data_IF_593862171505
#
_entry.id   IF_593862171505
#
_cell.length_a   1.000
_cell.length_b   1.000
_cell.length_c   1.000
_cell.angle_alpha   90.00
_cell.angle_beta   90.00
_cell.angle_gamma   90.00
#
_symmetry.space_group_name_H-M   'P 1'
#
loop_
_entity.id
_entity.type
_entity.pdbx_description
1 polymer ?
#
# COMPACT_ATOMS: atom_id res chain seq x y z
N UNK A 1 56.14 24.60 21.63
CA UNK A 1 55.52 24.40 22.63
C UNK A 1 54.88 23.30 23.12
N UNK A 2 55.19 22.42 23.77
CA UNK A 2 54.41 21.27 24.34
C UNK A 2 53.74 21.99 25.42
N UNK A 3 52.48 21.17 26.08
CA UNK A 3 52.55 20.45 27.36
C UNK A 3 51.25 19.11 27.26
N UNK A 4 51.83 17.97 27.51
CA UNK A 4 52.02 17.28 28.86
C UNK A 4 50.92 17.29 29.76
N UNK A 5 50.25 15.83 30.47
CA UNK A 5 50.32 15.66 31.21
C UNK A 5 49.31 14.19 31.86
N UNK A 6 50.65 13.49 31.90
CA UNK A 6 51.29 12.99 33.32
C UNK A 6 50.50 11.85 33.75
N UNK A 7 50.76 10.66 33.58
CA UNK A 7 50.37 9.21 34.23
C UNK A 7 51.29 9.39 35.46
N UNK A 8 50.93 8.98 36.77
CA UNK A 8 51.42 7.99 37.52
C UNK A 8 50.37 7.44 38.41
N UNK A 9 50.74 5.78 38.48
CA UNK A 9 50.34 4.75 39.15
C UNK A 9 50.43 4.48 40.97
N UNK A 10 49.90 3.90 41.50
CA UNK A 10 50.39 3.80 42.61
C UNK A 10 48.94 2.88 43.49
N UNK A 11 49.37 1.80 43.50
CA UNK A 11 49.05 0.31 44.41
C UNK A 11 49.27 -0.21 45.51
N UNK A 12 48.24 -0.23 46.44
CA UNK A 12 49.00 -1.63 47.85
C UNK A 12 48.36 -0.18 48.59
N UNK A 13 47.66 -1.21 49.83
CA UNK A 13 47.69 -2.27 50.27
C UNK A 13 45.98 -2.57 51.69
N UNK A 14 45.44 -4.06 52.06
CA UNK A 14 44.32 -4.27 52.29
C UNK A 14 44.24 -4.23 53.91
N UNK A 15 42.61 -4.04 53.97
CA UNK A 15 42.21 -5.03 54.83
C UNK A 15 41.36 -3.77 56.21
N UNK A 16 39.84 -3.97 56.24
CA UNK A 16 39.29 -3.89 57.44
C UNK A 16 37.70 -4.65 57.12
N UNK A 17 37.38 -5.08 58.52
CA UNK A 17 36.21 -6.41 58.82
C UNK A 17 35.45 -5.88 59.10
N UNK A 18 34.28 -6.96 58.54
CA UNK A 18 32.71 -6.49 58.56
C UNK A 18 32.40 -7.14 60.22
N UNK A 19 31.03 -5.91 59.99
CA UNK A 19 30.16 -6.67 61.87
C UNK A 19 29.32 -7.65 61.64
N UNK A 20 28.79 -7.60 62.75
CA UNK A 20 28.48 -9.06 63.34
C UNK A 20 26.49 -9.07 62.41
N UNK A 21 26.24 -10.41 62.47
CA UNK A 21 25.22 -10.77 61.61
C UNK A 21 24.25 -11.20 63.21
N UNK A 22 23.24 -10.11 62.86
CA UNK A 22 21.91 -10.11 63.33
C UNK A 22 20.95 -11.54 62.85
N UNK A 23 20.88 -12.46 63.89
CA UNK A 23 20.15 -13.57 63.88
C UNK A 23 18.62 -13.35 64.07
N UNK A 24 17.97 -13.33 62.70
CA UNK A 24 16.30 -13.25 62.68
C UNK A 24 15.67 -14.26 62.96
N UNK A 25 14.99 -14.65 63.77
CA UNK A 25 14.11 -16.01 63.97
C UNK A 25 13.24 -16.46 62.63
N UNK A 26 13.19 -17.61 62.24
CA UNK A 26 12.12 -18.06 61.35
C UNK A 26 11.22 -18.34 62.06
N UNK A 27 10.17 -17.04 61.37
CA UNK A 27 8.49 -17.26 61.45
C UNK A 27 8.27 -18.62 60.73
N UNK A 28 7.96 -19.50 60.77
CA UNK A 28 7.11 -20.87 59.74
C UNK A 28 5.73 -20.49 59.60
N UNK A 29 5.38 -19.88 58.43
CA UNK A 29 3.83 -19.43 58.29
C UNK A 29 3.71 -20.92 57.73
N UNK A 30 2.73 -21.74 57.36
CA UNK A 30 2.35 -22.95 56.54
C UNK A 30 2.65 -22.16 55.04
N UNK A 31 3.14 -23.03 54.19
CA UNK A 31 2.91 -23.00 52.96
C UNK A 31 1.62 -23.64 52.42
N UNK A 32 0.93 -22.96 52.32
CA UNK A 32 -0.73 -23.50 51.63
C UNK A 32 -0.13 -23.49 50.30
N UNK A 33 -0.32 -24.75 49.58
CA UNK A 33 -0.28 -24.99 48.68
C UNK A 33 -1.17 -24.50 46.88
N UNK A 34 -0.75 -23.79 46.85
CA UNK A 34 -0.95 -22.87 45.92
C UNK A 34 -1.88 -24.30 44.56
N UNK A 35 -3.15 -24.06 44.85
CA UNK A 35 -3.56 -24.91 43.81
C UNK A 35 -3.08 -25.13 41.91
N UNK A 36 -2.63 -25.43 41.20
CA UNK A 36 -1.80 -24.54 39.73
C UNK A 36 -3.35 -23.91 39.56
N UNK A 37 -3.16 -23.01 38.77
CA UNK A 37 -3.73 -22.23 38.00
C UNK A 37 -4.90 -22.72 37.01
N UNK A 38 -6.02 -23.04 36.93
CA UNK A 38 -7.03 -24.13 36.00
C UNK A 38 -6.59 -23.80 34.88
N UNK A 39 -5.83 -25.06 34.45
CA UNK A 39 -5.94 -24.96 33.02
C UNK A 39 -6.59 -24.44 31.84
N UNK A 40 -6.74 -23.22 31.28
CA UNK A 40 -7.56 -22.80 30.68
C UNK A 40 -8.93 -23.84 29.88
N UNK A 41 -9.76 -23.98 29.63
CA UNK A 41 -10.56 -24.98 29.53
C UNK A 41 -10.36 -24.59 27.64
N UNK A 42 -10.06 -25.74 27.05
CA UNK A 42 -9.41 -25.52 25.48
C UNK A 42 -11.08 -24.85 25.08
N UNK A 43 -10.77 -24.01 24.31
CA UNK A 43 -12.29 -23.22 24.05
C UNK A 43 -13.36 -24.62 22.89
N UNK A 44 -14.57 -24.03 23.07
CA UNK A 44 -14.94 -25.31 22.46
C UNK A 44 -14.91 -25.53 21.09
N UNK A 45 -15.17 -26.74 21.06
CA UNK A 45 -15.22 -27.14 19.21
C UNK A 45 -15.86 -26.31 18.28
N UNK A 46 -16.88 -25.95 18.71
CA UNK A 46 -17.95 -24.94 17.61
C UNK A 46 -16.90 -23.73 17.43
N UNK A 47 -16.24 -23.19 17.99
CA UNK A 47 -14.96 -22.02 17.94
C UNK A 47 -13.78 -22.51 17.22
N UNK A 48 -13.55 -23.72 17.42
CA UNK A 48 -12.35 -24.09 16.34
C UNK A 48 -12.71 -23.85 15.07
N UNK A 49 -13.94 -24.52 14.23
CA UNK A 49 -14.46 -24.51 13.07
C UNK A 49 -14.70 -23.65 12.90
N UNK A 50 -15.38 -22.23 13.75
CA UNK A 50 -15.69 -21.05 13.17
C UNK A 50 -14.07 -20.28 12.35
N UNK A 51 -13.01 -20.34 13.74
CA UNK A 51 -11.83 -20.13 13.60
C UNK A 51 -10.66 -20.40 12.30
N UNK A 52 -11.44 -22.10 11.80
CA UNK A 52 -10.25 -22.42 10.75
C UNK A 52 -11.09 -21.98 9.29
N UNK A 53 -12.53 -21.85 9.77
CA UNK A 53 -12.84 -21.22 8.18
C UNK A 53 -12.55 -19.70 8.02
N UNK A 54 -12.62 -18.82 9.33
CA UNK A 54 -12.23 -17.62 8.94
C UNK A 54 -10.99 -17.67 8.26
N UNK A 55 -10.00 -18.36 9.04
CA UNK A 55 -8.40 -18.55 8.46
C UNK A 55 -8.56 -19.14 7.39
N UNK A 56 -8.98 -20.64 6.73
CA UNK A 56 -9.28 -20.41 5.48
C UNK A 56 -9.67 -19.24 4.61
N UNK A 57 -10.88 -19.20 4.49
CA UNK A 57 -11.30 -17.55 4.33
C UNK A 57 -10.28 -16.56 4.08
N UNK A 58 -9.65 -16.54 4.82
CA UNK A 58 -8.14 -14.86 4.30
C UNK A 58 -7.34 -15.11 3.75
N UNK A 59 -6.53 -17.00 4.10
CA UNK A 59 -5.25 -17.62 3.65
C UNK A 59 -6.20 -17.53 1.83
N UNK A 60 -7.55 -17.88 1.20
CA UNK A 60 -7.76 -17.85 0.09
C UNK A 60 -8.04 -16.66 -0.55
N UNK A 61 -8.58 -15.86 0.07
CA UNK A 61 -8.41 -14.35 -0.34
C UNK A 61 -7.06 -13.80 -0.44
N UNK A 62 -6.21 -13.85 0.04
CA UNK A 62 -4.95 -13.48 0.30
C UNK A 62 -4.32 -14.09 -1.21
N UNK A 63 -4.34 -15.24 -0.86
CA UNK A 63 -3.79 -16.40 -2.36
C UNK A 63 -4.28 -15.53 -4.17
N UNK A 64 -5.81 -15.23 -3.71
CA UNK A 64 -6.55 -14.86 -4.82
C UNK A 64 -5.89 -13.73 -5.32
N UNK A 65 -5.99 -12.41 -4.20
CA UNK A 65 -5.17 -11.06 -4.20
C UNK A 65 -3.92 -11.03 -5.04
N UNK A 66 -3.08 -11.95 -4.48
CA UNK A 66 -1.68 -12.01 -5.02
C UNK A 66 -1.56 -12.34 -6.60
N UNK A 67 -2.52 -13.26 -6.34
CA UNK A 67 -2.20 -14.27 -8.18
C UNK A 67 -2.84 -12.99 -9.08
N UNK A 68 -3.31 -12.01 -8.85
CA UNK A 68 -4.30 -11.47 -9.79
C UNK A 68 -3.34 -10.27 -9.78
N UNK A 69 -2.60 -9.64 -8.88
CA UNK A 69 -1.30 -8.74 -9.19
C UNK A 69 -0.29 -9.45 -9.67
N UNK A 70 0.10 -10.69 -9.46
CA UNK A 70 1.23 -10.99 -10.24
C UNK A 70 0.91 -10.86 -11.99
N UNK A 71 -0.80 -11.34 -12.19
CA UNK A 71 -1.06 -11.72 -13.08
C UNK A 71 -1.12 -10.20 -13.97
N UNK A 72 -1.43 -9.11 -13.53
CA UNK A 72 -1.61 -7.88 -14.43
C UNK A 72 -0.38 -7.39 -14.22
N UNK A 73 0.75 -7.51 -13.58
CA UNK A 73 2.49 -7.43 -12.89
C UNK A 73 3.15 -8.09 -14.50
N UNK A 74 2.83 -8.84 -14.90
CA UNK A 74 3.39 -9.82 -15.46
C UNK A 74 3.16 -9.67 -17.53
N UNK A 75 1.47 -9.18 -17.15
CA UNK A 75 0.76 -8.65 -18.62
C UNK A 75 1.46 -7.08 -18.57
N UNK A 76 1.55 -5.94 -17.88
CA UNK A 76 2.11 -4.90 -17.95
C UNK A 76 3.48 -4.95 -18.25
N UNK A 77 4.85 -5.88 -17.66
CA UNK A 77 5.95 -5.85 -18.02
C UNK A 77 5.97 -6.46 -19.38
N UNK A 78 5.10 -7.14 -20.07
CA UNK A 78 5.45 -7.92 -20.94
C UNK A 78 5.06 -6.62 -21.86
N UNK A 79 3.73 -6.01 -22.36
CA UNK A 79 3.33 -5.06 -23.02
C UNK A 79 4.62 -4.10 -23.08
N UNK A 80 4.96 -3.58 -22.01
CA UNK A 80 6.34 -2.47 -21.88
C UNK A 80 7.52 -3.10 -23.23
N UNK A 81 7.68 -4.68 -23.06
CA UNK A 81 9.03 -5.54 -23.68
C UNK A 81 8.60 -5.96 -25.09
N UNK A 82 6.92 -5.54 -25.47
CA UNK A 82 6.76 -6.22 -26.56
C UNK A 82 6.28 -4.97 -27.30
N UNK A 83 6.17 -3.49 -26.82
CA UNK A 83 5.76 -1.80 -27.32
C UNK A 83 6.21 -2.58 -29.56
N UNK A 84 4.93 -2.04 -30.04
CA UNK A 84 4.63 -2.00 -31.36
C UNK A 84 5.53 -1.17 -31.80
N UNK A 85 5.91 -0.82 -33.10
CA UNK A 85 6.48 0.41 -33.60
C UNK A 85 5.51 1.40 -33.25
N UNK A 86 5.79 3.09 -33.80
CA UNK A 86 4.89 3.85 -33.87
C UNK A 86 4.21 3.41 -35.26
N UNK A 87 4.72 3.48 -36.44
CA UNK A 87 3.73 2.66 -37.24
C UNK A 87 2.74 1.60 -37.11
N UNK A 88 3.30 0.10 -36.58
CA UNK A 88 2.68 -0.30 -36.10
C UNK A 88 1.71 -0.51 -34.93
N UNK A 89 1.66 0.37 -34.59
CA UNK A 89 0.95 1.21 -33.08
C UNK A 89 -0.02 1.64 -33.58
N UNK A 90 0.04 2.84 -34.79
CA UNK A 90 -1.14 3.56 -35.32
C UNK A 90 -1.84 2.65 -36.64
N UNK A 91 -1.51 1.69 -37.19
CA UNK A 91 -2.10 0.45 -37.56
C UNK A 91 -3.24 0.20 -36.83
N UNK A 92 -2.52 -0.66 -35.66
CA UNK A 92 -3.59 -1.22 -34.81
C UNK A 92 -4.87 -0.43 -34.50
N UNK A 93 -4.12 1.34 -34.34
CA UNK A 93 -5.09 2.42 -33.73
C UNK A 93 -6.31 2.92 -34.76
N UNK A 94 -6.41 2.52 -35.90
CA UNK A 94 -7.33 2.75 -36.79
C UNK A 94 -8.57 1.83 -37.12
N UNK A 95 -8.51 0.59 -36.28
CA UNK A 95 -9.10 0.22 -36.20
C UNK A 95 -10.37 -0.14 -35.34
N UNK A 96 -9.81 1.66 -34.26
CA UNK A 96 -10.84 1.61 -33.20
C UNK A 96 -11.68 3.09 -33.92
N UNK A 97 -12.93 2.96 -32.83
CA UNK A 97 -13.45 3.98 -32.85
C UNK A 97 -13.19 5.15 -32.24
N UNK A 98 -12.84 6.43 -33.57
CA UNK A 98 -12.54 7.39 -32.75
C UNK A 98 -14.06 8.48 -32.87
N UNK A 99 -15.03 8.11 -32.62
CA UNK A 99 -16.22 9.18 -32.55
C UNK A 99 -15.83 9.82 -31.39
N UNK A 100 -15.86 11.02 -31.88
CA UNK A 100 -15.99 12.08 -30.62
C UNK A 100 -17.06 12.03 -29.89
N UNK A 101 -18.16 11.55 -30.47
CA UNK A 101 -19.59 11.58 -29.74
C UNK A 101 -19.57 10.26 -28.46
N UNK A 102 -19.02 9.53 -28.13
CA UNK A 102 -18.51 8.45 -27.42
C UNK A 102 -17.40 8.72 -26.61
N UNK A 103 -16.71 9.30 -26.58
CA UNK A 103 -15.24 9.58 -25.79
C UNK A 103 -15.57 10.28 -24.45
N UNK A 104 -15.56 11.25 -24.93
CA UNK A 104 -16.30 12.32 -23.69
C UNK A 104 -17.28 11.86 -22.90
N UNK A 105 -18.40 11.30 -23.09
CA UNK A 105 -19.03 10.40 -21.93
C UNK A 105 -17.91 9.48 -21.80
N UNK A 106 -17.49 8.30 -22.28
CA UNK A 106 -16.92 7.54 -21.86
C UNK A 106 -16.08 7.97 -20.50
N UNK A 107 -14.87 8.82 -20.95
CA UNK A 107 -14.24 9.61 -19.81
C UNK A 107 -14.92 10.61 -18.28
N UNK A 108 -15.99 10.72 -19.06
CA UNK A 108 -16.75 11.22 -18.07
C UNK A 108 -17.36 10.13 -16.83
N UNK A 109 -17.24 9.12 -17.51
CA UNK A 109 -17.82 7.54 -16.98
C UNK A 109 -16.98 7.40 -15.85
N UNK A 110 -15.66 7.32 -16.29
CA UNK A 110 -14.03 6.70 -15.46
C UNK A 110 -14.27 7.99 -14.18
N UNK A 111 -14.72 9.21 -14.33
CA UNK A 111 -14.75 9.94 -13.00
C UNK A 111 -15.85 9.70 -11.68
N UNK A 112 -16.50 8.85 -12.13
CA UNK A 112 -17.53 7.72 -11.21
C UNK A 112 -17.52 6.56 -11.63
N UNK A 113 -16.18 5.59 -11.58
CA UNK A 113 -16.19 4.37 -11.87
C UNK A 113 -16.84 3.61 -11.09
N UNK A 114 -17.23 2.41 -10.75
CA UNK A 114 -17.29 1.45 -10.01
C UNK A 114 -17.37 0.16 -10.35
N UNK A 115 -16.81 -0.77 -9.52
CA UNK A 115 -17.32 -2.13 -9.45
C UNK A 115 -17.91 -2.59 -10.68
N UNK A 116 -19.26 -2.37 -10.24
CA UNK A 116 -20.35 -2.81 -11.22
C UNK A 116 -20.38 -2.43 -12.50
N UNK A 117 -19.57 -0.99 -13.26
CA UNK A 117 -19.16 -0.69 -14.43
C UNK A 117 -18.08 -1.28 -15.10
N UNK A 118 -17.50 -2.12 -14.40
CA UNK A 118 -16.39 -2.88 -14.78
C UNK A 118 -16.60 -3.54 -16.05
N UNK A 119 -17.43 -4.66 -16.78
CA UNK A 119 -17.53 -4.83 -17.49
C UNK A 119 -17.67 -3.55 -18.59
N UNK A 120 -18.89 -3.13 -18.20
CA UNK A 120 -18.88 -1.68 -19.54
C UNK A 120 -17.66 -1.32 -20.01
N UNK A 121 -17.08 -0.40 -18.47
CA UNK A 121 -15.78 -0.16 -18.85
C UNK A 121 -15.12 -0.59 -20.03
N UNK A 122 -14.87 -2.39 -19.52
CA UNK A 122 -13.77 -2.66 -20.10
C UNK A 122 -14.48 -2.89 -21.97
N UNK A 123 -15.53 -2.79 -22.50
CA UNK A 123 -16.12 -3.14 -23.34
C UNK A 123 -15.81 -1.79 -24.27
N UNK A 124 -15.66 -0.74 -23.78
CA UNK A 124 -15.51 0.84 -24.05
C UNK A 124 -13.85 0.75 -23.97
N UNK A 125 -13.35 0.34 -23.53
CA UNK A 125 -11.99 0.92 -23.19
C UNK A 125 -11.05 -0.30 -24.73
N UNK A 126 -11.84 -1.57 -25.13
CA UNK A 126 -11.71 -2.15 -25.70
C UNK A 126 -11.43 -1.51 -27.43
N UNK A 127 -12.70 -0.81 -27.29
CA UNK A 127 -13.60 -0.73 -28.85
C UNK A 127 -12.89 0.72 -29.45
N UNK A 128 -12.55 2.02 -28.28
CA UNK A 128 -12.35 3.20 -28.37
C UNK A 128 -10.51 3.10 -28.31
N UNK A 129 -10.53 4.43 -29.55
CA UNK A 129 -9.41 5.17 -29.80
C UNK A 129 -9.57 6.01 -28.86
N UNK A 130 -8.04 5.76 -27.23
CA UNK A 130 -8.08 7.18 -26.45
C UNK A 130 -6.74 7.68 -26.87
N UNK A 131 -6.37 7.29 -28.30
CA UNK A 131 -4.76 7.80 -28.25
C UNK A 131 -4.66 9.82 -27.88
N UNK A 132 -5.44 10.40 -28.24
CA UNK A 132 -5.48 11.76 -28.69
C UNK A 132 -6.08 12.00 -27.19
N UNK A 133 -6.61 11.26 -26.08
CA UNK A 133 -7.49 11.83 -24.67
C UNK A 133 -6.80 11.12 -23.98
N UNK A 134 -5.13 11.10 -23.44
CA UNK A 134 -4.62 10.27 -22.88
C UNK A 134 -4.51 10.93 -21.65
N UNK A 135 -3.98 12.11 -21.81
CA UNK A 135 -4.14 13.11 -20.90
C UNK A 135 -5.75 13.60 -19.78
N UNK A 136 -6.57 13.37 -20.70
CA UNK A 136 -7.85 14.01 -19.86
C UNK A 136 -8.17 12.61 -19.51
N UNK A 137 -8.48 11.47 -19.87
CA UNK A 137 -8.29 10.39 -19.33
C UNK A 137 -7.67 10.15 -17.91
N UNK A 138 -6.34 10.23 -18.05
CA UNK A 138 -4.92 10.12 -16.81
C UNK A 138 -5.54 11.27 -15.51
N UNK A 139 -6.05 11.96 -16.12
CA UNK A 139 -6.56 13.22 -15.00
C UNK A 139 -7.96 12.42 -14.47
N UNK A 140 -9.16 11.88 -15.42
CA UNK A 140 -10.60 11.61 -14.83
C UNK A 140 -10.08 10.26 -14.27
N UNK A 141 -8.99 9.53 -14.23
CA UNK A 141 -8.65 8.36 -13.12
C UNK A 141 -8.35 9.13 -11.68
N UNK A 142 -7.51 9.89 -11.49
CA UNK A 142 -6.84 10.58 -10.96
C UNK A 142 -8.01 11.12 -10.06
N UNK A 143 -9.03 11.88 -10.48
CA UNK A 143 -9.88 12.81 -9.90
C UNK A 143 -11.24 11.71 -9.73
N UNK A 144 -11.03 10.71 -10.01
CA UNK A 144 -12.25 9.45 -9.63
C UNK A 144 -12.68 9.79 -8.15
N UNK A 145 -14.08 9.75 -7.96
CA UNK A 145 -14.30 9.52 -6.91
C UNK A 145 -14.90 8.36 -6.07
N UNK A 146 -13.55 7.62 -6.17
CA UNK A 146 -13.52 5.91 -5.90
C UNK A 146 -13.87 5.37 -4.69
N UNK A 147 -14.44 4.34 -4.26
CA UNK A 147 -14.56 3.58 -2.69
C UNK A 147 -13.56 2.85 -2.63
N UNK A 148 -13.29 2.21 -1.66
CA UNK A 148 -12.10 0.88 -1.69
C UNK A 148 -12.66 -0.20 -2.34
N UNK A 149 -14.13 -0.49 -2.48
CA UNK A 149 -13.95 -1.25 -3.13
C UNK A 149 -14.19 -1.51 -5.20
N UNK A 150 -13.93 0.08 -5.32
CA UNK A 150 -13.48 -0.03 -6.70
C UNK A 150 -12.36 0.51 -7.03
N UNK A 151 -10.99 0.18 -5.85
CA UNK A 151 -9.95 0.63 -6.08
C UNK A 151 -9.55 -0.51 -7.72
N UNK A 152 -9.72 -1.73 -7.24
CA UNK A 152 -9.19 -3.31 -8.12
C UNK A 152 -10.21 -2.53 -9.26
N UNK A 153 -10.83 -2.45 -9.81
CA UNK A 153 -11.41 -1.89 -11.20
C UNK A 153 -10.66 -1.13 -11.37
N UNK A 154 -10.47 -0.01 -10.63
CA UNK A 154 -9.36 1.35 -11.08
C UNK A 154 -8.01 0.43 -11.84
N UNK A 155 -7.43 -0.09 -10.85
CA UNK A 155 -6.13 -0.75 -11.71
C UNK A 155 -6.20 -1.37 -12.88
N UNK A 156 -7.20 -2.31 -12.59
CA UNK A 156 -7.79 -3.17 -14.24
C UNK A 156 -7.59 -2.04 -15.15
N UNK A 157 -8.15 -1.08 -14.82
CA UNK A 157 -8.49 -0.12 -16.22
C UNK A 157 -7.39 1.10 -16.30
N UNK A 158 -6.84 1.09 -15.66
CA UNK A 158 -5.03 1.55 -15.74
C UNK A 158 -3.61 0.49 -16.19
N UNK A 159 -4.38 -0.33 -15.86
CA UNK A 159 -3.35 -1.33 -16.74
C UNK A 159 -3.68 -1.53 -18.14
N UNK A 160 -5.10 -1.53 -18.51
CA UNK A 160 -5.89 -2.05 -19.76
C UNK A 160 -5.01 -0.58 -20.74
N UNK A 161 -4.98 0.39 -20.41
CA UNK A 161 -4.61 1.69 -20.45
C UNK A 161 -2.96 1.46 -20.71
N UNK A 162 -1.89 1.01 -19.80
CA UNK A 162 -0.76 1.20 -20.22
C UNK A 162 -0.21 0.26 -21.25
N UNK A 163 -1.11 -0.90 -21.18
CA UNK A 163 -1.14 -2.23 -22.09
C UNK A 163 -1.06 -1.64 -23.00
N UNK A 164 -1.58 -0.44 -23.41
CA UNK A 164 -2.11 -0.13 -25.17
C UNK A 164 -1.52 1.00 -25.37
N UNK A 165 -1.23 2.27 -24.35
CA UNK A 165 -0.60 3.29 -24.64
C UNK A 165 0.52 3.55 -24.16
N UNK A 166 1.60 4.05 -24.62
CA UNK A 166 2.65 4.38 -24.44
C UNK A 166 2.71 4.98 -23.58
N UNK A 167 1.97 6.45 -23.73
CA UNK A 167 2.28 7.30 -23.18
C UNK A 167 1.64 7.42 -21.53
N UNK A 168 0.34 6.65 -21.41
CA UNK A 168 -0.33 6.37 -20.05
C UNK A 168 0.25 6.83 -18.94
N UNK A 169 1.17 5.98 -18.46
CA UNK A 169 2.18 5.46 -17.40
C UNK A 169 2.34 7.13 -17.09
N UNK A 170 3.22 8.15 -17.84
CA UNK A 170 3.76 9.13 -17.70
C UNK A 170 2.74 10.18 -17.38
N UNK A 171 1.78 10.01 -18.16
CA UNK A 171 0.63 11.10 -18.22
C UNK A 171 0.17 10.24 -16.48
N UNK A 172 -0.22 9.44 -16.24
CA UNK A 172 -0.74 9.20 -14.86
C UNK A 172 -0.02 9.78 -13.49
N UNK A 173 1.41 9.56 -14.00
CA UNK A 173 2.23 9.86 -13.12
C UNK A 173 2.23 11.39 -12.68
N UNK A 174 2.21 12.00 -13.86
CA UNK A 174 2.37 13.37 -13.68
C UNK A 174 1.12 14.16 -12.89
N UNK A 175 -0.24 13.31 -13.21
CA UNK A 175 -1.58 13.81 -12.24
C UNK A 175 -1.56 13.62 -10.89
N UNK A 176 -1.02 12.14 -10.64
CA UNK A 176 -0.58 11.57 -9.22
C UNK A 176 0.16 12.71 -8.70
N UNK A 177 1.01 13.15 -9.04
CA UNK A 177 1.94 14.27 -8.27
C UNK A 177 1.31 15.42 -8.12
N UNK A 178 0.29 16.10 -8.89
CA UNK A 178 -0.56 17.09 -8.09
C UNK A 178 -1.98 16.88 -7.07
N UNK A 179 -2.31 15.26 -7.22
CA UNK A 179 -3.16 14.75 -6.18
C UNK A 179 -3.02 14.46 -5.11
N UNK A 180 -1.32 13.72 -4.87
CA UNK A 180 -0.79 13.32 -3.64
C UNK A 180 0.36 14.27 -3.48
N UNK A 181 0.35 15.34 -3.53
CA UNK A 181 1.13 16.40 -3.12
C UNK A 181 1.66 16.50 -1.62
N UNK A 182 2.67 16.86 -1.15
CA UNK A 182 3.06 16.67 0.33
C UNK A 182 2.13 17.67 1.09
N UNK A 183 2.58 19.39 0.52
CA UNK A 183 2.13 20.53 0.79
C UNK A 183 0.70 20.91 0.60
N UNK A 184 -0.08 20.29 0.03
CA UNK A 184 -1.56 20.48 -0.33
C UNK A 184 -2.30 19.11 -0.47
N UNK A 185 -1.96 17.85 0.23
CA UNK A 185 -2.74 16.69 0.91
C UNK A 185 -4.38 17.41 1.15
N UNK A 186 -5.38 17.01 1.12
CA UNK A 186 -7.08 17.04 1.03
C UNK A 186 -6.85 17.08 2.64
N UNK A 187 -7.60 18.06 3.12
CA UNK A 187 -8.35 17.59 4.29
C UNK A 187 -9.25 16.14 4.37
N UNK A 188 -9.71 16.02 3.10
CA UNK A 188 -10.56 14.43 2.95
C UNK A 188 -9.69 13.29 2.94
N UNK A 189 -9.56 12.64 4.47
CA UNK A 189 -8.65 11.46 5.08
C UNK A 189 -9.34 10.56 4.74
N UNK A 190 -10.47 10.23 3.88
CA UNK A 190 -11.02 9.15 3.21
C UNK A 190 -10.41 8.97 1.71
N UNK A 191 -10.91 10.45 1.45
CA UNK A 191 -10.56 10.11 -0.18
C UNK A 191 -8.62 9.85 -0.01
N UNK A 192 -7.75 10.79 0.65
CA UNK A 192 -6.16 10.36 0.59
C UNK A 192 -5.86 8.53 0.57
N UNK A 193 -6.88 8.10 1.85
CA UNK A 193 -6.59 6.51 2.31
C UNK A 193 -6.51 5.49 0.98
N UNK A 194 -8.10 6.07 -0.29
CA UNK A 194 -8.30 5.78 -0.89
C UNK A 194 -7.39 5.76 -2.52
N UNK A 195 -6.98 7.15 -2.38
CA UNK A 195 -5.91 7.66 -3.55
C UNK A 195 -4.44 6.85 -3.07
N UNK A 196 -4.10 7.01 -1.85
CA UNK A 196 -2.80 6.43 -1.36
C UNK A 196 -2.43 4.90 -1.80
N UNK A 197 -3.86 3.96 -1.58
CA UNK A 197 -4.32 2.52 -1.58
C UNK A 197 -4.01 2.36 -3.17
N UNK A 198 -4.82 2.90 -4.28
CA UNK A 198 -4.61 2.96 -5.37
C UNK A 198 -3.32 3.00 -6.30
N UNK A 199 -2.67 4.30 -5.71
CA UNK A 199 -1.39 4.50 -5.77
C UNK A 199 -0.28 3.63 -5.54
N UNK A 200 -0.35 2.96 -4.43
CA UNK A 200 0.66 1.86 -4.31
C UNK A 200 0.19 0.38 -5.17
N UNK A 201 -1.10 0.06 -5.48
CA UNK A 201 -1.37 -0.67 -5.92
C UNK A 201 -0.74 -0.49 -7.38
N UNK A 202 -0.87 0.34 -8.18
CA UNK A 202 -0.46 0.98 -9.77
C UNK A 202 0.70 0.87 -9.49
N UNK A 203 1.88 0.85 -8.59
CA UNK A 203 3.32 1.23 -8.61
C UNK A 203 3.49 -0.65 -8.27
N UNK A 204 2.87 -1.32 -7.34
CA UNK A 204 3.05 -2.79 -6.95
C UNK A 204 3.00 -3.42 -8.76
N UNK A 205 1.73 -3.19 -9.29
CA UNK A 205 1.60 -3.79 -10.91
C UNK A 205 2.78 -3.30 -11.79
N UNK A 206 3.31 -2.20 -11.91
CA UNK A 206 4.39 -1.39 -13.07
C UNK A 206 3.28 -0.93 -13.36
N UNK A 207 2.22 -0.23 -13.33
CA UNK A 207 1.76 0.66 -14.01
C UNK A 207 2.64 2.17 -13.80
N UNK A 208 2.91 2.37 -12.90
CA UNK A 208 3.67 3.72 -12.54
C UNK A 208 5.31 3.47 -12.83
N UNK A 209 5.63 4.41 -12.91
CA UNK A 209 7.61 4.59 -13.19
C UNK A 209 8.04 3.85 -11.91
N UNK A 210 8.46 2.53 -11.25
CA UNK A 210 8.71 2.45 -9.88
C UNK A 210 9.86 3.44 -9.18
N UNK A 211 10.69 3.73 -10.34
CA UNK A 211 11.61 4.14 -9.30
C UNK A 211 11.06 6.06 -8.52
N UNK A 212 10.65 6.68 -9.34
CA UNK A 212 9.84 7.95 -9.63
C UNK A 212 8.86 8.04 -8.42
N UNK A 213 8.04 6.89 -8.30
CA UNK A 213 7.06 6.50 -7.88
C UNK A 213 7.02 6.20 -6.45
N UNK A 214 8.25 5.29 -6.20
CA UNK A 214 8.72 4.44 -4.67
C UNK A 214 9.20 5.88 -3.68
N UNK A 215 9.53 6.57 -4.49
CA UNK A 215 10.58 8.17 -3.93
C UNK A 215 9.31 9.43 -3.71
N UNK A 216 8.32 9.34 -4.17
CA UNK A 216 6.79 9.84 -4.08
C UNK A 216 6.16 9.45 -3.12
N UNK A 217 6.11 7.91 -3.29
CA UNK A 217 5.26 7.18 -1.82
C UNK A 217 5.92 7.54 -0.71
N UNK A 218 7.07 7.46 -0.50
CA UNK A 218 7.69 7.52 1.01
C UNK A 218 7.72 9.14 1.15
N UNK A 219 7.92 9.74 0.33
CA UNK A 219 7.75 11.30 0.55
C UNK A 219 6.27 11.53 1.69
N UNK A 220 5.01 11.05 0.55
CA UNK A 220 4.05 10.83 0.99
C UNK A 220 3.66 10.37 2.68
N UNK A 221 4.10 9.41 2.73
CA UNK A 221 3.99 8.46 3.85
C UNK A 221 4.83 9.58 4.81
N UNK A 222 6.02 9.94 4.82
CA UNK A 222 6.39 10.98 5.92
C UNK A 222 5.90 12.12 6.09
N UNK A 223 5.37 12.71 5.18
CA UNK A 223 4.01 13.90 5.21
C UNK A 223 3.34 13.25 6.45
N UNK A 224 2.72 12.44 6.28
CA UNK A 224 1.62 11.51 7.04
C UNK A 224 1.85 11.32 8.25
N UNK A 225 3.22 11.01 8.51
CA UNK A 225 3.54 10.44 10.09
C UNK A 225 3.84 11.68 10.46
N UNK A 226 4.93 12.94 9.81
CA UNK A 226 5.13 13.85 10.57
C UNK A 226 3.98 14.80 10.66
N UNK A 227 2.91 15.30 10.23
CA UNK A 227 2.08 15.92 10.00
C UNK A 227 0.66 15.46 11.00
N UNK A 228 1.23 14.79 11.97
CA UNK A 228 -0.27 13.74 12.41
C UNK A 228 -0.16 14.00 14.18
N UNK A 229 -0.70 15.18 14.26
CA UNK A 229 -0.38 16.03 15.99
C UNK A 229 -1.22 14.82 16.74
N UNK A 230 -2.77 14.87 16.15
CA UNK A 230 -3.72 13.94 16.49
C UNK A 230 -4.07 12.85 16.26
N UNK A 231 -3.10 12.28 15.70
CA UNK A 231 -3.10 10.62 15.19
C UNK A 231 -4.35 10.48 14.08
N UNK A 232 -4.67 11.12 13.43
CA UNK A 232 -5.65 11.35 11.97
C UNK A 232 -5.60 10.40 11.20
N UNK A 233 -4.16 10.76 10.81
CA UNK A 233 -3.69 9.92 9.54
C UNK A 233 -3.03 8.42 10.36
N UNK A 234 -3.26 7.82 11.26
CA UNK A 234 -3.23 6.86 11.85
C UNK A 234 -3.59 5.47 11.09
N UNK A 235 -5.49 5.94 10.56
CA UNK A 235 -6.41 4.96 10.00
C UNK A 235 -6.20 4.86 8.45
N UNK A 236 -5.10 5.64 8.05
CA UNK A 236 -4.73 6.01 6.48
C UNK A 236 -3.41 4.82 6.82
N UNK A 237 -2.53 5.19 7.87
CA UNK A 237 -1.26 4.48 7.72
C UNK A 237 -1.48 2.72 8.19
N UNK A 238 -2.60 2.54 8.76
CA UNK A 238 -2.99 1.10 8.72
C UNK A 238 -3.38 0.45 7.98
N UNK A 239 -4.04 1.42 6.65
CA UNK A 239 -5.09 0.48 5.85
C UNK A 239 -3.82 0.42 5.08
N UNK A 240 -2.54 1.78 4.50
CA UNK A 240 -1.50 1.05 3.71
C UNK A 240 -1.10 -0.34 4.06
N UNK A 241 -0.53 -0.24 5.33
CA UNK A 241 0.66 -1.11 5.84
C UNK A 241 -0.33 -2.33 5.80
N UNK A 242 -1.73 -2.81 6.04
CA UNK A 242 -2.32 -4.04 5.67
C UNK A 242 -2.50 -4.04 4.63
N UNK A 243 -2.61 -3.35 3.55
CA UNK A 243 -3.47 -3.86 2.11
C UNK A 243 -2.20 -4.04 1.25
N UNK A 244 -1.28 -3.08 1.69
CA UNK A 244 -0.03 -2.62 0.51
C UNK A 244 1.32 -3.07 0.72
N UNK A 245 1.43 -3.05 2.52
CA UNK A 245 3.24 -3.09 3.08
C UNK A 245 4.02 -3.95 3.31
N UNK A 246 3.35 -4.96 2.23
CA UNK A 246 3.95 -6.51 1.97
C UNK A 246 4.72 -6.20 0.88
N UNK A 247 4.39 -5.60 -0.26
CA UNK A 247 4.89 -5.40 -1.77
C UNK A 247 5.60 -4.62 -1.34
#
# INVERSE_FOLDING_TARGET
ETPTISTEVKVEQPIESTPPIEESKTNETPIEELLPPPVPEPPPEENLDLIRQQVTTYFTERSDRLKQRQELLEQNLLAEKTRLNAEQQQAAMTRLDSSIKRIPPFIKRLRTLTEQQRDALYRDMQALNLTRYISEVATALTEAKLKMTDVWTSVQMCSLLHQRYPDFSMSLYENWLKVLQKETLTDNLSKVRVDLRLYAELVTVHVLPINQSINHLLTILNALMNNDKDFSNLTILISFCRLCGED
#
